data_IF_585322980864
#
_entry.id   IF_585322980864
#
_cell.length_a   1.000
_cell.length_b   1.000
_cell.length_c   1.000
_cell.angle_alpha   90.00
_cell.angle_beta   90.00
_cell.angle_gamma   90.00
#
_symmetry.space_group_name_H-M   'P 1'
#
loop_
_entity.id
_entity.type
_entity.pdbx_description
1 polymer ?
#
# COMPACT_ATOMS: atom_id res chain seq x y z
N UNK A 1 -39.10 3.03 -19.29
CA UNK A 1 -38.04 3.57 -20.04
C UNK A 1 -38.03 5.05 -20.46
N UNK A 2 -37.21 6.06 -19.80
CA UNK A 2 -37.18 7.21 -19.73
C UNK A 2 -37.58 7.96 -18.20
N UNK A 3 -37.24 7.61 -17.46
CA UNK A 3 -37.05 8.63 -16.10
C UNK A 3 -35.59 8.41 -15.27
N UNK A 4 -34.83 8.98 -15.82
CA UNK A 4 -33.31 9.27 -15.12
C UNK A 4 -32.65 10.21 -16.01
N UNK A 5 -31.91 11.27 -15.31
CA UNK A 5 -30.88 11.98 -15.59
C UNK A 5 -31.22 13.37 -15.72
N UNK A 6 -31.92 14.19 -15.60
CA UNK A 6 -32.07 15.50 -15.29
C UNK A 6 -31.50 16.23 -13.78
N UNK A 7 -30.82 15.75 -12.54
CA UNK A 7 -30.44 16.47 -11.51
C UNK A 7 -28.96 16.53 -11.33
N UNK A 8 -28.34 16.93 -12.54
CA UNK A 8 -26.75 17.22 -12.60
C UNK A 8 -26.55 19.04 -13.58
N UNK A 9 -27.39 19.15 -14.05
CA UNK A 9 -26.97 20.55 -14.57
C UNK A 9 -27.90 21.75 -14.54
N UNK A 10 -28.57 21.86 -13.80
CA UNK A 10 -30.13 22.91 -13.12
C UNK A 10 -29.32 24.11 -13.17
N UNK A 11 -28.31 24.54 -13.08
CA UNK A 11 -28.02 25.60 -13.08
C UNK A 11 -28.49 26.77 -14.68
N UNK A 12 -29.34 27.74 -14.13
CA UNK A 12 -30.01 28.36 -15.24
C UNK A 12 -28.93 29.07 -16.17
N UNK A 13 -29.35 28.78 -17.45
CA UNK A 13 -28.23 29.43 -18.37
C UNK A 13 -28.86 30.21 -19.03
N UNK A 14 -28.16 31.60 -18.51
CA UNK A 14 -28.64 33.30 -19.11
C UNK A 14 -28.74 32.91 -20.63
N UNK A 15 -30.26 32.78 -20.69
CA UNK A 15 -30.59 33.25 -22.55
C UNK A 15 -30.07 34.54 -22.92
N UNK A 16 -29.52 35.17 -22.45
CA UNK A 16 -29.15 36.33 -23.01
C UNK A 16 -27.37 35.81 -23.79
N UNK A 17 -27.20 34.87 -22.98
CA UNK A 17 -25.72 34.24 -23.82
C UNK A 17 -25.95 33.63 -25.15
N UNK A 18 -27.23 32.66 -25.46
CA UNK A 18 -27.64 31.87 -26.27
C UNK A 18 -28.13 32.49 -27.60
N UNK A 19 -28.27 33.80 -27.44
CA UNK A 19 -29.27 34.32 -28.61
C UNK A 19 -27.95 35.45 -29.06
N UNK A 20 -26.45 35.54 -28.74
CA UNK A 20 -25.77 35.62 -29.68
C UNK A 20 -24.68 35.10 -30.37
N UNK A 21 -25.14 34.86 -31.50
CA UNK A 21 -24.88 33.88 -32.52
C UNK A 21 -23.32 34.01 -32.51
N UNK A 22 -22.31 33.34 -32.86
CA UNK A 22 -20.86 33.37 -32.80
C UNK A 22 -20.16 33.73 -33.85
N UNK A 23 -20.36 35.30 -34.87
CA UNK A 23 -19.82 35.88 -35.71
C UNK A 23 -19.10 35.54 -36.16
N UNK A 24 -18.56 34.38 -36.95
CA UNK A 24 -17.40 33.85 -37.12
C UNK A 24 -16.97 34.74 -38.46
N UNK A 25 -17.30 35.41 -39.26
CA UNK A 25 -17.01 36.22 -40.20
C UNK A 25 -16.60 37.72 -39.32
N UNK A 26 -16.90 38.12 -39.10
CA UNK A 26 -16.35 39.22 -38.30
C UNK A 26 -15.10 38.82 -37.34
N UNK A 27 -15.14 37.83 -36.49
CA UNK A 27 -13.47 37.66 -35.74
C UNK A 27 -12.48 37.06 -37.38
N UNK A 28 -13.20 36.53 -38.36
CA UNK A 28 -11.69 36.45 -39.23
C UNK A 28 -11.59 37.38 -39.68
N UNK A 29 -12.53 38.17 -40.32
CA UNK A 29 -12.13 40.18 -40.45
C UNK A 29 -10.87 40.49 -39.56
N UNK A 30 -10.81 40.41 -38.26
CA UNK A 30 -10.19 40.80 -37.32
C UNK A 30 -8.58 40.55 -37.64
N UNK A 31 -8.39 38.71 -38.27
CA UNK A 31 -7.52 38.14 -38.48
C UNK A 31 -6.67 38.86 -40.05
N UNK A 32 -5.58 39.61 -39.84
CA UNK A 32 -5.05 40.19 -40.79
C UNK A 32 -4.21 39.53 -41.37
N UNK A 33 -4.41 38.69 -42.16
CA UNK A 33 -3.30 36.97 -42.76
C UNK A 33 -2.36 38.10 -43.39
N UNK A 34 -2.69 39.11 -44.08
CA UNK A 34 -1.23 39.60 -44.56
C UNK A 34 -0.14 40.11 -43.88
N UNK A 35 -0.56 41.03 -42.32
CA UNK A 35 0.48 41.27 -41.72
C UNK A 35 0.98 40.10 -41.36
N UNK A 36 0.40 38.72 -41.08
CA UNK A 36 1.06 37.74 -40.30
C UNK A 36 1.95 36.87 -41.35
N UNK A 37 1.72 36.93 -42.97
CA UNK A 37 2.79 36.32 -43.74
C UNK A 37 3.57 37.38 -44.27
N UNK A 38 3.75 38.64 -44.00
CA UNK A 38 4.71 39.33 -44.21
C UNK A 38 5.41 39.56 -42.97
N UNK A 39 5.45 39.28 -41.89
CA UNK A 39 6.27 39.01 -40.71
C UNK A 39 6.81 37.69 -40.97
N UNK A 40 6.32 36.69 -41.35
CA UNK A 40 6.68 34.83 -41.82
C UNK A 40 7.79 35.34 -42.63
N UNK A 41 7.91 36.33 -43.87
CA UNK A 41 8.57 36.10 -44.77
C UNK A 41 9.50 37.23 -44.53
N UNK A 42 9.51 38.38 -43.90
CA UNK A 42 10.78 38.84 -43.14
C UNK A 42 11.48 38.07 -41.74
N UNK A 43 10.88 37.38 -41.32
CA UNK A 43 11.56 36.00 -40.29
C UNK A 43 12.53 35.30 -41.55
N UNK A 44 11.89 35.03 -42.40
CA UNK A 44 12.67 33.73 -43.77
C UNK A 44 13.67 34.74 -44.19
N UNK A 45 13.34 36.01 -44.47
CA UNK A 45 14.82 36.87 -44.82
C UNK A 45 16.15 37.18 -43.85
N UNK A 46 15.90 36.81 -42.48
CA UNK A 46 17.04 37.51 -41.73
C UNK A 46 16.96 36.21 -40.60
N UNK A 47 17.42 34.97 -40.85
CA UNK A 47 18.00 34.43 -39.95
C UNK A 47 18.95 34.46 -38.69
N UNK A 48 18.08 35.17 -37.46
CA UNK A 48 18.78 35.18 -36.51
C UNK A 48 19.00 33.63 -35.96
N UNK A 49 19.97 33.35 -35.77
CA UNK A 49 20.29 31.77 -35.36
C UNK A 49 19.96 32.17 -33.72
N UNK A 50 18.45 31.77 -33.58
CA UNK A 50 18.10 31.27 -32.65
C UNK A 50 18.48 29.71 -32.45
N UNK A 51 19.81 29.45 -31.70
CA UNK A 51 20.20 28.34 -31.71
C UNK A 51 19.32 27.70 -30.82
N UNK A 52 18.48 26.85 -31.59
CA UNK A 52 17.13 25.89 -30.76
C UNK A 52 18.80 24.65 -30.83
N UNK A 53 18.97 24.41 -29.14
CA UNK A 53 19.85 23.06 -29.07
C UNK A 53 18.92 21.89 -29.31
N UNK A 54 19.55 21.31 -30.33
CA UNK A 54 18.91 20.34 -30.92
C UNK A 54 18.88 19.04 -29.51
N UNK A 55 18.36 19.39 -29.14
CA UNK A 55 18.07 18.14 -27.75
C UNK A 55 17.33 16.68 -28.81
N UNK A 56 18.70 15.95 -28.01
CA UNK A 56 18.33 14.26 -28.69
C UNK A 56 16.99 13.83 -27.88
N UNK A 57 16.17 13.10 -28.22
CA UNK A 57 15.32 12.21 -27.77
C UNK A 57 15.54 12.03 -26.39
N UNK A 58 16.96 11.40 -26.19
CA UNK A 58 17.09 10.78 -24.97
C UNK A 58 17.86 11.54 -24.32
N UNK A 59 17.97 12.93 -24.75
CA UNK A 59 19.05 13.66 -23.07
C UNK A 59 18.28 14.53 -22.82
N UNK A 60 18.38 14.26 -21.02
CA UNK A 60 17.90 14.53 -20.48
C UNK A 60 17.84 16.19 -19.85
N UNK A 61 16.66 16.81 -20.16
CA UNK A 61 16.35 18.30 -20.42
C UNK A 61 16.86 19.11 -19.17
N UNK A 62 16.79 18.51 -17.68
CA UNK A 62 17.00 18.82 -16.36
C UNK A 62 18.03 19.07 -16.22
N UNK A 63 19.60 19.47 -16.68
CA UNK A 63 20.92 18.85 -16.27
C UNK A 63 21.25 19.57 -14.52
N UNK A 64 21.59 18.59 -14.60
CA UNK A 64 22.32 18.19 -13.36
C UNK A 64 22.09 18.60 -12.06
N UNK A 65 20.83 18.93 -12.00
CA UNK A 65 19.97 18.84 -10.52
C UNK A 65 19.62 17.55 -10.42
N UNK A 66 20.54 17.55 -9.02
CA UNK A 66 19.87 15.72 -8.13
C UNK A 66 18.57 16.34 -8.22
N UNK A 67 18.01 15.02 -8.12
CA UNK A 67 16.17 15.05 -8.08
C UNK A 67 15.81 15.55 -6.47
N UNK A 68 15.18 16.85 -6.56
CA UNK A 68 14.85 17.77 -5.40
C UNK A 68 14.17 16.66 -4.62
N UNK A 69 15.19 16.11 -3.42
CA UNK A 69 14.19 15.12 -2.53
C UNK A 69 13.19 15.50 -1.73
N UNK A 70 12.15 14.85 -2.33
CA UNK A 70 11.07 15.55 -1.88
C UNK A 70 10.89 15.14 -0.29
N UNK A 71 10.77 15.95 0.75
CA UNK A 71 11.21 15.04 2.35
C UNK A 71 9.78 15.91 3.07
N UNK A 72 9.04 15.67 2.91
CA UNK A 72 7.83 15.97 4.02
C UNK A 72 7.56 15.25 5.26
N UNK A 73 7.90 14.07 5.49
CA UNK A 73 8.07 13.51 6.48
C UNK A 73 9.58 13.84 7.71
N UNK A 74 9.42 14.46 8.69
CA UNK A 74 10.19 14.89 9.36
C UNK A 74 10.10 14.14 10.94
N UNK A 75 10.88 13.35 11.22
CA UNK A 75 11.65 12.57 12.71
C UNK A 75 12.57 12.79 13.77
N UNK A 76 11.63 12.85 14.92
CA UNK A 76 12.47 13.66 15.63
C UNK A 76 14.01 12.66 16.27
N UNK A 77 13.71 10.88 16.35
CA UNK A 77 14.21 10.31 16.22
C UNK A 77 15.64 9.92 14.74
N UNK A 78 16.93 9.29 15.53
CA UNK A 78 17.65 8.70 14.43
C UNK A 78 17.07 8.11 13.49
N UNK A 79 17.07 8.29 12.55
CA UNK A 79 17.01 7.71 11.00
C UNK A 79 18.17 6.91 10.55
N UNK A 80 18.06 5.15 10.79
CA UNK A 80 19.01 4.18 10.77
C UNK A 80 18.61 4.15 9.07
N UNK A 81 18.00 3.78 8.53
CA UNK A 81 17.18 3.70 6.87
C UNK A 81 16.18 4.51 6.44
N UNK A 82 16.55 5.19 5.10
CA UNK A 82 15.01 6.31 4.14
C UNK A 82 14.40 4.88 3.54
N UNK A 83 13.03 5.52 3.37
CA UNK A 83 12.76 4.78 2.36
C UNK A 83 12.10 5.51 0.90
N UNK A 84 11.86 5.28 0.12
CA UNK A 84 11.15 6.22 -1.29
C UNK A 84 9.91 5.78 -1.86
N UNK A 85 9.17 6.28 -1.94
CA UNK A 85 7.91 6.02 -2.80
C UNK A 85 7.80 5.88 -4.28
N UNK A 86 7.06 5.11 -4.91
CA UNK A 86 7.28 6.06 -6.65
C UNK A 86 6.78 7.14 -6.95
N UNK A 87 6.98 8.05 -6.19
CA UNK A 87 6.34 9.57 -6.34
C UNK A 87 7.95 10.42 -6.06
N UNK A 88 8.26 9.60 -5.62
CA UNK A 88 10.18 10.25 -4.78
C UNK A 88 9.52 10.69 -3.66
N UNK A 89 8.66 10.70 -2.65
CA UNK A 89 8.64 10.76 -1.88
C UNK A 89 9.21 10.67 -0.23
N UNK A 90 10.30 10.90 0.37
CA UNK A 90 11.27 10.45 1.69
C UNK A 90 10.39 9.99 2.22
N UNK A 91 10.66 8.87 3.05
CA UNK A 91 9.34 7.83 4.49
C UNK A 91 10.68 7.58 5.23
N UNK A 92 10.89 8.26 6.41
CA UNK A 92 12.23 7.77 7.41
C UNK A 92 11.78 6.59 8.08
N UNK A 93 12.55 6.07 8.34
CA UNK A 93 12.45 4.40 9.23
C UNK A 93 12.05 5.73 10.65
N UNK A 94 11.37 4.61 11.67
CA UNK A 94 11.08 5.19 12.95
C UNK A 94 11.02 3.68 13.56
N UNK A 95 12.14 4.81 15.49
CA UNK A 95 12.15 3.28 16.49
C UNK A 95 10.79 2.40 16.71
N UNK A 96 11.05 1.56 17.29
CA UNK A 96 9.90 0.60 17.67
C UNK A 96 9.01 1.37 18.75
N UNK A 97 9.91 2.31 19.76
CA UNK A 97 8.99 2.71 20.64
C UNK A 97 8.37 4.07 19.98
N UNK A 98 8.97 5.28 19.06
CA UNK A 98 8.48 6.12 18.61
C UNK A 98 7.20 5.49 17.98
N UNK A 99 7.15 4.23 17.36
CA UNK A 99 6.12 3.68 16.60
C UNK A 99 4.67 3.64 17.61
N UNK A 100 5.35 2.74 18.26
CA UNK A 100 4.12 2.34 19.67
C UNK A 100 3.76 3.66 20.57
N UNK A 101 4.21 5.06 20.43
CA UNK A 101 3.76 5.99 20.89
C UNK A 101 2.79 6.80 19.99
N UNK A 102 2.87 6.56 18.38
CA UNK A 102 2.01 6.91 17.95
C UNK A 102 0.77 5.74 17.94
N UNK A 103 0.94 4.73 17.99
CA UNK A 103 -0.29 3.65 18.12
C UNK A 103 -1.23 4.23 19.88
N UNK A 104 -0.51 4.39 20.86
CA UNK A 104 -1.00 5.05 22.42
C UNK A 104 -1.54 6.33 21.77
N UNK A 105 -0.79 7.30 21.32
CA UNK A 105 -1.23 8.48 21.23
C UNK A 105 -2.88 8.21 20.54
N UNK A 106 -2.90 7.69 19.43
CA UNK A 106 -4.24 7.15 18.71
C UNK A 106 -5.59 6.84 19.35
N UNK A 107 -5.32 6.08 20.65
CA UNK A 107 -6.16 5.60 21.61
C UNK A 107 -6.53 6.70 22.75
N UNK A 108 -5.49 7.52 22.99
CA UNK A 108 -5.95 8.93 23.85
C UNK A 108 -7.39 9.72 22.76
N UNK A 109 -6.86 9.48 21.53
CA UNK A 109 -8.02 10.18 20.49
C UNK A 109 -9.22 9.63 20.75
N UNK A 110 -9.10 8.70 21.06
CA UNK A 110 -10.23 7.66 20.72
C UNK A 110 -10.91 6.74 19.31
N UNK A 111 -9.08 6.40 18.47
CA UNK A 111 -8.53 5.69 18.09
C UNK A 111 -8.37 4.69 18.31
N UNK A 112 -9.17 3.93 18.92
CA UNK A 112 -8.99 2.32 19.88
C UNK A 112 -7.86 1.41 18.62
N UNK A 113 -7.45 0.29 19.19
CA UNK A 113 -6.21 -0.71 18.95
C UNK A 113 -7.21 -1.30 17.99
N UNK A 114 -8.21 -2.45 18.27
CA UNK A 114 -9.15 -2.62 17.63
C UNK A 114 -9.82 -2.21 15.72
N UNK A 115 -10.28 -0.48 16.12
CA UNK A 115 -10.37 -0.02 14.70
C UNK A 115 -9.08 0.29 13.77
N UNK A 116 -7.95 -0.23 14.35
CA UNK A 116 -6.55 -0.09 13.96
C UNK A 116 -6.29 -1.28 13.35
N UNK A 117 -6.51 -2.19 14.01
CA UNK A 117 -6.21 -3.57 13.67
C UNK A 117 -7.22 -4.06 12.21
N UNK A 118 -8.48 -3.73 12.31
CA UNK A 118 -9.91 -3.50 11.04
C UNK A 118 -9.24 -2.86 9.79
N UNK A 119 -8.10 -2.03 10.62
CA UNK A 119 -8.02 -0.69 9.12
C UNK A 119 -6.87 -1.78 8.06
N UNK A 120 -5.76 -2.04 8.95
CA UNK A 120 -4.77 -2.88 8.71
C UNK A 120 -4.98 -4.34 7.92
N UNK A 121 -6.07 -4.88 8.96
CA UNK A 121 -6.67 -6.11 7.96
C UNK A 121 -7.19 -5.76 6.68
N UNK A 122 -8.09 -5.01 6.68
CA UNK A 122 -8.65 -4.43 5.82
C UNK A 122 -8.03 -4.24 4.30
N UNK A 123 -6.95 -3.64 4.98
CA UNK A 123 -5.63 -2.70 3.68
C UNK A 123 -5.00 -4.11 3.18
N UNK A 124 -4.22 -4.77 4.01
CA UNK A 124 -3.53 -5.88 3.85
C UNK A 124 -4.62 -7.16 2.74
N UNK A 125 -5.81 -6.92 3.16
CA UNK A 125 -6.75 -7.70 2.26
C UNK A 125 -6.98 -7.29 0.66
N UNK A 126 -7.27 -6.05 0.61
CA UNK A 126 -7.14 -5.26 -1.04
C UNK A 126 -5.59 -5.52 -1.32
N UNK A 127 -4.71 -5.75 -0.89
CA UNK A 127 -3.09 -5.77 -1.42
C UNK A 127 -3.13 -7.59 -1.51
N UNK A 128 -3.14 -8.18 -1.02
CA UNK A 128 -3.38 -9.48 -1.14
C UNK A 128 -4.22 -9.99 -1.96
N UNK A 129 -5.78 -9.38 -2.24
CA UNK A 129 -6.72 -9.58 -3.35
C UNK A 129 -5.75 -9.07 -4.85
N UNK A 130 -5.45 -8.03 -5.05
CA UNK A 130 -4.48 -7.80 -5.97
C UNK A 130 -3.65 -8.32 -6.46
N UNK A 131 -2.96 -9.13 -5.39
CA UNK A 131 -1.92 -10.04 -5.70
C UNK A 131 -1.99 -11.27 -6.24
N UNK A 132 -3.45 -11.71 -5.81
CA UNK A 132 -4.06 -13.07 -6.24
C UNK A 132 -4.70 -12.98 -7.49
N UNK A 133 -4.55 -11.60 -8.17
CA UNK A 133 -5.15 -11.47 -9.63
C UNK A 133 -6.45 -10.78 -9.85
N UNK A 134 -6.87 -10.16 -8.46
CA UNK A 134 -7.97 -9.34 -8.40
C UNK A 134 -9.60 -9.48 -9.06
N UNK A 135 -9.96 -8.88 -9.82
CA UNK A 135 -11.12 -9.15 -10.36
C UNK A 135 -11.16 -10.22 -11.18
N UNK A 136 -10.26 -10.56 -11.99
CA UNK A 136 -10.39 -11.77 -13.11
C UNK A 136 -10.30 -13.09 -12.13
N UNK A 137 -9.78 -13.45 -10.55
CA UNK A 137 -9.47 -14.60 -10.18
C UNK A 137 -10.99 -14.56 -9.38
N UNK A 138 -11.30 -13.43 -8.89
CA UNK A 138 -12.25 -13.36 -7.65
C UNK A 138 -13.66 -12.31 -7.98
N UNK A 139 -14.02 -12.85 -9.37
CA UNK A 139 -15.66 -12.94 -10.21
C UNK A 139 -16.56 -13.54 -9.25
N UNK A 140 -17.60 -13.13 -8.63
CA UNK A 140 -18.36 -14.01 -8.48
C UNK A 140 -19.55 -14.72 -9.43
N UNK A 141 -19.52 -14.41 -10.73
CA UNK A 141 -19.51 -15.98 -11.50
C UNK A 141 -18.52 -17.12 -11.71
N UNK A 142 -16.96 -16.73 -11.65
CA UNK A 142 -16.24 -17.76 -11.42
C UNK A 142 -16.16 -18.58 -10.21
N UNK A 143 -16.87 -19.63 -9.76
CA UNK A 143 -16.66 -20.24 -9.38
C UNK A 143 -16.01 -21.48 -8.79
N UNK A 144 -15.29 -21.64 -10.00
CA UNK A 144 -14.38 -22.83 -10.64
C UNK A 144 -13.11 -22.73 -9.77
N UNK A 145 -12.32 -21.19 -9.39
CA UNK A 145 -10.86 -21.26 -9.44
C UNK A 145 -10.94 -19.98 -8.25
N UNK A 146 -11.72 -20.23 -6.90
CA UNK A 146 -10.82 -19.35 -5.68
C UNK A 146 -9.79 -19.84 -5.20
N UNK A 147 -8.81 -18.56 -5.16
CA UNK A 147 -7.53 -18.83 -4.39
C UNK A 147 -7.70 -19.13 -3.62
N UNK A 148 -6.50 -19.94 -3.08
CA UNK A 148 -6.86 -20.59 -1.66
C UNK A 148 -5.48 -19.46 -0.75
N UNK A 149 -5.54 -18.99 0.23
CA UNK A 149 -4.33 -18.85 1.09
C UNK A 149 -4.45 -19.19 2.31
N UNK A 150 -3.15 -19.67 2.69
CA UNK A 150 -2.75 -20.00 4.38
C UNK A 150 -2.00 -18.88 5.02
N UNK A 151 -2.62 -19.00 6.23
CA UNK A 151 -2.37 -17.91 7.12
C UNK A 151 -1.31 -18.06 8.28
N UNK A 152 -0.79 -18.55 8.51
CA UNK A 152 0.58 -18.63 9.74
C UNK A 152 0.45 -17.53 10.84
N UNK A 153 0.30 -18.06 11.45
CA UNK A 153 0.14 -17.21 12.93
C UNK A 153 0.92 -17.73 14.42
N UNK A 154 1.45 -16.63 15.44
CA UNK A 154 1.65 -17.23 16.80
C UNK A 154 0.27 -16.11 17.67
N UNK A 155 0.25 -16.10 18.61
CA UNK A 155 -0.30 -15.89 19.89
C UNK A 155 -0.03 -14.38 20.46
N UNK A 156 0.29 -13.43 19.04
CA UNK A 156 0.54 -11.95 19.57
C UNK A 156 0.09 -11.19 18.41
N UNK A 157 0.70 -10.14 18.30
CA UNK A 157 -0.14 -8.71 18.01
C UNK A 157 -0.33 -9.11 16.06
N UNK A 158 0.89 -8.98 15.41
CA UNK A 158 0.99 -9.98 14.26
C UNK A 158 0.58 -10.70 13.77
N UNK A 159 0.35 -11.99 14.74
CA UNK A 159 -0.37 -13.08 14.59
C UNK A 159 -2.42 -12.73 14.33
N UNK A 160 -2.38 -11.85 15.51
CA UNK A 160 -3.77 -11.04 15.19
C UNK A 160 -4.11 -10.21 13.93
N UNK A 161 -3.51 -9.42 13.15
CA UNK A 161 -3.00 -8.74 12.07
C UNK A 161 -3.28 -9.89 11.27
N UNK A 162 -2.69 -10.93 11.21
CA UNK A 162 -2.96 -11.75 9.55
C UNK A 162 -4.02 -12.20 9.81
N UNK A 163 -4.83 -12.79 11.16
CA UNK A 163 -5.72 -13.36 11.50
C UNK A 163 -7.18 -12.44 10.88
N UNK A 164 -6.77 -11.06 11.25
CA UNK A 164 -7.63 -10.02 10.57
C UNK A 164 -8.32 -10.18 9.34
N UNK A 165 -6.82 -9.69 8.71
CA UNK A 165 -6.52 -9.88 6.80
C UNK A 165 -7.17 -11.10 6.31
N UNK A 166 -6.82 -12.31 6.97
CA UNK A 166 -7.87 -14.00 6.60
C UNK A 166 -9.02 -13.50 6.85
N UNK A 167 -9.64 -12.83 7.71
CA UNK A 167 -10.89 -13.16 7.81
C UNK A 167 -11.50 -12.14 6.44
N UNK A 168 -10.85 -10.98 6.46
CA UNK A 168 -11.87 -10.25 5.42
C UNK A 168 -10.93 -11.08 3.55
N UNK A 169 -10.15 -11.59 3.80
CA UNK A 169 -10.13 -12.24 2.70
C UNK A 169 -11.42 -13.73 2.55
N UNK A 170 -11.56 -13.85 3.14
CA UNK A 170 -12.62 -15.33 3.27
C UNK A 170 -14.11 -14.56 3.33
N UNK A 171 -14.07 -13.41 3.57
CA UNK A 171 -15.74 -12.66 3.37
C UNK A 171 -15.62 -12.21 1.97
N UNK A 172 -14.39 -12.05 0.90
CA UNK A 172 -13.71 -11.81 -0.18
C UNK A 172 -14.23 -12.97 -1.17
N UNK A 173 -14.70 -14.03 -0.38
CA UNK A 173 -15.03 -15.66 -1.19
C UNK A 173 -13.52 -16.25 -1.38
N UNK A 174 -12.05 -16.05 -0.84
CA UNK A 174 -10.96 -16.22 -0.82
C UNK A 174 -10.70 -17.63 -0.41
N UNK A 175 -10.34 -18.70 0.08
CA UNK A 175 -10.55 -19.75 0.47
C UNK A 175 -9.31 -19.62 1.66
N UNK A 176 -9.43 -19.36 2.55
CA UNK A 176 -8.59 -19.32 3.77
C UNK A 176 -8.62 -20.57 4.98
N UNK A 177 -7.29 -20.92 5.25
CA UNK A 177 -6.45 -21.69 5.68
C UNK A 177 -5.85 -21.21 6.91
N UNK A 178 -6.29 -21.59 8.38
CA UNK A 178 -5.48 -20.89 9.28
C UNK A 178 -4.75 -21.77 9.78
N UNK A 179 -3.29 -21.84 10.30
CA UNK A 179 -2.61 -22.37 11.23
C UNK A 179 -2.15 -21.91 12.10
N UNK A 180 -2.36 -21.58 13.60
CA UNK A 180 -1.89 -21.06 14.57
C UNK A 180 -1.03 -21.76 15.48
N UNK A 181 0.38 -21.41 16.08
CA UNK A 181 1.32 -22.09 16.91
C UNK A 181 1.18 -22.79 17.79
N UNK A 182 -0.29 -21.99 18.33
CA UNK A 182 -0.99 -22.07 19.65
C UNK A 182 -2.79 -21.68 19.47
N UNK A 183 -3.30 -22.37 19.92
CA UNK A 183 -4.80 -21.96 20.07
C UNK A 183 -5.23 -21.03 21.15
N UNK A 184 -4.23 -21.35 22.36
CA UNK A 184 -4.41 -20.53 23.58
C UNK A 184 -3.57 -19.74 23.61
N UNK A 185 -4.45 -18.12 23.88
CA UNK A 185 -4.02 -17.23 23.96
C UNK A 185 -4.32 -16.08 25.27
N UNK A 186 -3.58 -15.38 26.03
CA UNK A 186 -3.96 -14.73 27.14
C UNK A 186 -4.43 -13.53 26.42
N UNK A 187 -4.35 -12.94 25.30
CA UNK A 187 -5.04 -11.63 24.51
C UNK A 187 -6.41 -11.99 24.51
N UNK A 188 -6.67 -10.94 24.79
CA UNK A 188 -7.95 -10.63 24.23
C UNK A 188 -8.38 -10.43 22.90
N UNK A 189 -7.64 -9.22 22.38
CA UNK A 189 -7.70 -9.34 20.83
C UNK A 189 -7.40 -10.71 20.04
N UNK A 190 -6.76 -11.24 20.07
CA UNK A 190 -6.37 -12.32 19.25
C UNK A 190 -7.78 -13.93 19.70
N UNK A 191 -7.95 -13.72 20.36
CA UNK A 191 -9.67 -14.44 20.75
C UNK A 191 -10.63 -14.25 19.92
N UNK A 192 -10.58 -12.99 20.35
CA UNK A 192 -12.05 -11.90 19.33
C UNK A 192 -11.94 -12.08 17.89
N UNK A 193 -10.46 -12.08 17.55
CA UNK A 193 -10.25 -11.98 15.99
C UNK A 193 -10.44 -14.13 15.15
N UNK A 194 -9.90 -14.43 16.39
CA UNK A 194 -10.06 -15.72 15.73
C UNK A 194 -11.36 -16.28 15.70
N UNK A 195 -12.51 -15.69 16.39
CA UNK A 195 -14.29 -16.09 16.31
C UNK A 195 -14.47 -16.00 15.34
N UNK A 196 -14.04 -14.58 15.12
CA UNK A 196 -14.49 -13.58 13.87
C UNK A 196 -14.02 -14.17 12.72
N UNK A 197 -13.13 -15.10 12.63
CA UNK A 197 -12.42 -15.39 11.30
C UNK A 197 -13.22 -17.00 10.84
N UNK A 198 -13.66 -17.49 12.54
CA UNK A 198 -14.12 -18.60 12.36
C UNK A 198 -15.71 -18.48 11.81
N UNK A 199 -16.43 -17.29 11.96
CA UNK A 199 -17.77 -17.03 11.17
C UNK A 199 -17.70 -16.55 10.05
N UNK A 200 -16.33 -16.17 9.18
CA UNK A 200 -16.28 -15.84 8.33
C UNK A 200 -16.05 -17.28 7.53
N UNK A 201 -16.13 -17.96 7.67
CA UNK A 201 -16.37 -19.83 6.98
C UNK A 201 -15.03 -20.33 6.83
N UNK A 202 -13.82 -19.22 7.25
CA UNK A 202 -12.37 -19.43 7.07
C UNK A 202 -12.03 -21.04 7.56
N UNK A 203 -11.41 -22.01 7.37
CA UNK A 203 -10.66 -23.38 7.76
C UNK A 203 -9.67 -23.43 8.41
N UNK A 204 -10.00 -23.83 9.85
CA UNK A 204 -8.68 -23.46 10.94
C UNK A 204 -8.26 -25.33 11.22
N UNK A 205 -6.93 -25.31 11.06
CA UNK A 205 -6.08 -26.47 11.14
C UNK A 205 -5.66 -26.64 12.19
N UNK A 206 -5.31 -27.79 12.86
CA UNK A 206 -4.27 -27.67 13.68
C UNK A 206 -2.67 -28.78 13.99
N UNK A 207 -2.58 -29.08 12.73
CA UNK A 207 -1.42 -29.47 12.42
C UNK A 207 -0.89 -28.88 11.13
N UNK A 208 0.59 -29.11 11.02
CA UNK A 208 1.29 -28.97 9.53
C UNK A 208 0.68 -30.37 8.73
N UNK A 209 0.85 -31.19 9.46
CA UNK A 209 0.31 -32.22 8.22
C UNK A 209 -1.04 -31.95 7.35
N UNK A 210 -2.09 -31.59 8.04
CA UNK A 210 -3.22 -31.49 7.89
C UNK A 210 -3.05 -30.31 6.39
N UNK A 211 -2.20 -29.51 6.02
CA UNK A 211 -1.65 -29.01 4.67
C UNK A 211 -1.42 -29.98 3.56
N UNK A 212 -1.40 -30.91 3.69
CA UNK A 212 -0.82 -31.96 2.59
C UNK A 212 -1.84 -32.40 2.01
N UNK A 213 -3.05 -32.31 2.20
CA UNK A 213 -4.01 -32.12 1.32
C UNK A 213 -4.79 -30.88 0.18
N UNK A 214 -3.55 -29.55 0.33
CA UNK A 214 -3.82 -28.29 -0.12
C UNK A 214 -2.77 -27.68 -0.98
N UNK A 215 -3.37 -27.01 -1.78
CA UNK A 215 -2.66 -26.29 -2.61
C UNK A 215 -2.89 -24.78 -2.23
N UNK A 216 -1.65 -23.75 -2.16
CA UNK A 216 -1.96 -22.37 -1.83
C UNK A 216 -1.26 -21.76 -2.45
N UNK A 217 -1.72 -20.51 -2.95
CA UNK A 217 -1.59 -19.79 -3.99
C UNK A 217 -1.00 -18.93 -3.75
N UNK A 218 -0.62 -18.25 -2.03
CA UNK A 218 -0.29 -17.58 -1.74
C UNK A 218 -0.33 -17.75 0.08
N UNK A 219 1.36 -17.42 0.59
CA UNK A 219 1.05 -17.70 2.50
C UNK A 219 0.99 -16.39 3.47
N UNK A 220 0.30 -15.60 4.40
CA UNK A 220 0.58 -14.90 4.81
C UNK A 220 0.68 -15.29 6.40
N UNK A 221 2.19 -14.40 7.01
CA UNK A 221 3.17 -14.88 7.97
C UNK A 221 2.88 -13.69 8.94
N UNK A 222 2.35 -13.93 10.27
CA UNK A 222 2.24 -13.26 11.22
C UNK A 222 3.10 -14.09 12.71
N UNK A 223 3.84 -14.61 12.16
CA UNK A 223 4.73 -15.49 12.59
C UNK A 223 5.98 -15.00 13.97
N UNK A 224 6.29 -13.94 13.22
CA UNK A 224 6.90 -13.12 13.59
C UNK A 224 6.53 -11.97 14.67
N UNK A 225 6.64 -12.20 15.75
CA UNK A 225 6.37 -11.11 16.86
C UNK A 225 7.46 -10.58 17.90
N UNK A 226 7.03 -10.09 18.98
CA UNK A 226 8.05 -9.44 20.11
C UNK A 226 7.89 -10.40 21.32
N UNK A 227 6.67 -11.23 20.97
CA UNK A 227 6.31 -12.10 22.08
C UNK A 227 7.25 -13.58 22.24
N UNK A 228 6.80 -14.68 22.96
CA UNK A 228 7.74 -15.75 23.47
C UNK A 228 8.18 -16.17 22.13
N UNK A 229 9.58 -17.24 22.16
CA UNK A 229 9.76 -17.99 21.11
C UNK A 229 8.65 -19.29 20.65
N UNK A 230 8.58 -18.92 19.08
CA UNK A 230 7.77 -20.39 18.59
C UNK A 230 8.37 -21.65 19.12
N UNK A 231 7.44 -22.59 19.01
CA UNK A 231 8.18 -24.16 19.48
C UNK A 231 9.12 -24.60 18.19
N UNK A 232 10.20 -24.95 18.67
CA UNK A 232 11.28 -25.13 17.89
C UNK A 232 10.86 -26.05 16.78
N UNK A 233 10.52 -27.13 16.88
CA UNK A 233 10.05 -28.29 15.71
C UNK A 233 8.56 -28.01 15.26
N UNK A 234 7.62 -27.35 15.43
CA UNK A 234 6.58 -26.83 14.91
C UNK A 234 7.47 -25.73 13.84
N UNK A 235 7.72 -24.96 14.13
CA UNK A 235 8.47 -23.89 12.88
C UNK A 235 9.01 -24.37 12.31
N UNK A 236 10.16 -25.52 12.32
CA UNK A 236 10.62 -26.45 11.08
C UNK A 236 10.04 -26.75 10.54
N UNK A 237 8.44 -27.81 11.03
CA UNK A 237 8.05 -28.37 9.78
C UNK A 237 6.94 -27.14 9.00
N UNK A 238 6.82 -26.22 9.33
CA UNK A 238 5.90 -25.09 8.73
C UNK A 238 7.04 -24.42 7.78
N UNK A 239 8.52 -24.23 8.00
CA UNK A 239 9.47 -23.72 7.19
C UNK A 239 9.23 -24.52 6.09
N UNK A 240 9.74 -25.80 6.61
CA UNK A 240 9.86 -26.54 5.09
C UNK A 240 8.96 -26.89 4.31
N UNK A 241 7.80 -27.34 5.36
CA UNK A 241 6.48 -26.97 4.20
C UNK A 241 5.83 -25.82 3.26
N UNK A 242 6.32 -24.61 3.29
CA UNK A 242 6.28 -23.18 3.05
C UNK A 242 7.26 -23.58 2.13
N UNK A 243 8.30 -23.80 2.27
CA UNK A 243 9.48 -23.73 1.29
C UNK A 243 9.01 -24.84 -0.09
N UNK A 244 8.74 -26.43 0.12
CA UNK A 244 8.05 -26.98 -0.59
C UNK A 244 6.75 -26.43 -1.72
N UNK A 245 5.94 -26.04 -0.93
CA UNK A 245 4.82 -24.95 -1.39
C UNK A 245 4.75 -24.07 -2.76
N UNK A 246 6.24 -23.86 -2.52
CA UNK A 246 6.48 -22.94 -3.63
C UNK A 246 5.81 -21.57 -3.57
N UNK A 247 4.78 -21.52 -2.83
CA UNK A 247 3.74 -20.12 -2.48
C UNK A 247 4.49 -19.01 -2.32
N UNK A 248 4.37 -17.62 -2.65
CA UNK A 248 4.78 -16.50 -2.21
C UNK A 248 4.40 -16.18 -0.70
N UNK A 249 5.03 -15.58 -0.13
CA UNK A 249 5.30 -15.62 1.11
C UNK A 249 5.14 -13.68 1.45
N UNK A 250 3.82 -13.35 1.71
CA UNK A 250 4.00 -12.34 2.82
C UNK A 250 3.70 -11.76 3.94
N UNK A 251 4.76 -11.55 4.87
CA UNK A 251 5.05 -10.89 6.14
C UNK A 251 4.27 -9.86 6.64
N UNK A 252 4.09 -10.04 7.28
CA UNK A 252 3.10 -8.67 7.79
C UNK A 252 3.78 -8.32 9.26
N UNK A 253 3.69 -6.97 9.05
CA UNK A 253 4.45 -6.12 10.37
C UNK A 253 5.50 -6.92 11.39
N UNK A 254 6.64 -7.18 10.26
CA UNK A 254 7.57 -8.14 11.32
C UNK A 254 8.54 -7.21 11.64
N UNK A 255 9.22 -7.78 12.91
CA UNK A 255 10.35 -7.12 13.66
C UNK A 255 11.51 -6.53 12.70
N UNK A 256 12.06 -5.08 13.06
CA UNK A 256 12.99 -4.69 11.87
C UNK A 256 14.43 -5.38 12.16
N UNK A 257 14.95 -5.95 13.25
CA UNK A 257 16.08 -6.19 13.80
C UNK A 257 16.42 -7.98 13.58
N UNK A 258 15.73 -8.58 13.21
CA UNK A 258 15.75 -9.69 12.68
C UNK A 258 15.09 -10.21 11.48
N UNK A 259 15.91 -11.37 11.44
CA UNK A 259 15.58 -12.58 10.08
C UNK A 259 13.77 -12.75 10.51
N UNK A 260 12.89 -12.58 9.41
CA UNK A 260 11.68 -13.49 9.53
C UNK A 260 12.21 -15.10 9.70
N UNK A 261 10.53 -15.42 9.99
CA UNK A 261 10.85 -17.21 10.45
C UNK A 261 10.70 -17.55 8.99
N UNK A 262 9.68 -16.90 8.03
CA UNK A 262 9.48 -17.71 6.45
C UNK A 262 10.30 -16.12 5.83
N UNK A 263 10.72 -16.78 4.42
CA UNK A 263 11.16 -15.88 3.40
C UNK A 263 10.39 -15.19 2.80
N UNK A 264 10.29 -13.51 3.24
CA UNK A 264 9.28 -13.12 2.58
C UNK A 264 10.17 -12.55 0.82
N UNK A 265 8.66 -13.00 -0.12
CA UNK A 265 8.57 -12.28 -1.35
C UNK A 265 8.16 -10.81 -0.63
N UNK A 266 6.86 -10.30 -0.30
CA UNK A 266 6.76 -9.27 0.25
C UNK A 266 6.58 -9.02 1.90
N UNK A 267 6.93 -7.38 2.51
CA UNK A 267 6.92 -7.08 3.29
C UNK A 267 6.10 -5.72 3.63
N UNK A 268 4.81 -5.72 4.75
CA UNK A 268 3.72 -4.95 4.60
C UNK A 268 4.04 -4.68 6.19
N UNK A 269 4.32 -3.06 5.99
CA UNK A 269 4.78 -2.37 7.22
C UNK A 269 3.71 -1.34 7.68
N UNK A 270 2.39 -1.49 8.59
CA UNK A 270 1.94 -0.59 8.99
C UNK A 270 2.31 0.59 9.53
N UNK A 271 2.09 1.96 9.35
CA UNK A 271 2.24 3.49 10.22
C UNK A 271 2.96 3.66 9.20
N UNK A 272 4.35 4.01 10.01
CA UNK A 272 5.68 4.57 9.48
C UNK A 272 6.89 3.33 9.56
N UNK A 273 7.82 2.83 8.61
CA UNK A 273 8.39 2.13 8.66
C UNK A 273 9.43 1.88 9.64
N UNK A 274 9.46 0.84 10.01
CA UNK A 274 11.08 0.29 11.20
C UNK A 274 12.57 0.44 9.68
N UNK A 275 13.13 0.69 10.40
CA UNK A 275 14.55 0.23 9.95
C UNK A 275 14.88 -1.15 9.56
N UNK A 276 14.33 -1.79 8.86
CA UNK A 276 14.42 -3.20 8.31
C UNK A 276 15.67 -3.53 7.61
N UNK A 277 16.10 -4.85 8.51
CA UNK A 277 17.49 -5.32 8.41
C UNK A 277 17.81 -5.52 6.43
N UNK A 278 19.07 -5.36 6.10
CA UNK A 278 19.23 -4.83 4.43
C UNK A 278 19.04 -5.66 3.89
N UNK A 279 19.19 -7.42 4.44
CA UNK A 279 19.16 -8.37 3.65
C UNK A 279 17.53 -8.65 3.31
N UNK A 280 16.63 -8.28 4.12
CA UNK A 280 15.29 -8.27 3.84
C UNK A 280 14.75 -7.31 2.77
N UNK A 281 15.81 -5.75 3.39
CA UNK A 281 15.17 -4.51 2.25
C UNK A 281 15.75 -5.02 1.23
N UNK A 282 16.82 -5.42 0.61
CA UNK A 282 17.05 -5.98 -0.61
C UNK A 282 17.08 -7.13 -1.06
N UNK A 283 15.89 -7.74 -0.63
CA UNK A 283 15.70 -9.44 -1.30
C UNK A 283 13.72 -9.34 -1.25
N UNK A 284 13.21 -8.80 -0.68
CA UNK A 284 11.51 -8.63 -0.35
C UNK A 284 10.97 -7.25 -1.00
N UNK A 285 9.88 -7.06 -1.74
CA UNK A 285 9.24 -5.98 -1.84
C UNK A 285 8.75 -5.28 -0.71
N UNK A 286 8.70 -4.10 -0.28
CA UNK A 286 8.17 -3.45 0.81
C UNK A 286 7.37 -2.66 0.47
N UNK A 287 6.38 -2.74 1.18
CA UNK A 287 4.69 -2.56 1.50
C UNK A 287 4.46 -1.18 2.85
N UNK A 288 4.24 0.10 2.48
CA UNK A 288 3.78 0.51 3.50
C UNK A 288 2.19 0.81 3.34
N UNK A 289 1.60 0.41 4.80
CA UNK A 289 0.00 0.56 4.61
C UNK A 289 -0.50 1.62 5.72
N UNK A 290 -1.26 2.46 5.37
CA UNK A 290 -2.18 3.42 5.62
C UNK A 290 -3.05 2.73 6.79
N UNK A 291 -2.95 3.34 7.81
CA UNK A 291 -4.23 3.24 8.96
C UNK A 291 -4.66 3.87 9.24
N UNK A 292 -5.18 4.79 8.68
CA UNK A 292 -5.79 6.17 8.53
C UNK A 292 -5.50 6.99 9.82
N UNK A 293 -4.35 7.00 10.45
CA UNK A 293 -3.98 7.53 11.98
C UNK A 293 -4.05 8.99 11.70
N UNK A 294 -4.84 10.03 12.35
CA UNK A 294 -5.44 11.23 12.32
C UNK A 294 -3.72 11.98 12.72
N UNK A 295 -3.46 13.38 11.91
CA UNK A 295 -2.17 13.96 11.64
C UNK A 295 -1.59 14.62 13.39
N UNK A 296 -3.07 14.70 14.06
CA UNK A 296 -2.56 15.00 15.45
C UNK A 296 -1.66 13.81 16.20
N UNK A 297 -1.67 12.55 16.01
CA UNK A 297 -1.48 11.17 17.11
C UNK A 297 0.23 12.00 16.48
N UNK A 298 0.64 11.82 15.30
CA UNK A 298 1.95 12.04 14.57
C UNK A 298 2.83 13.82 15.43
N UNK A 299 1.77 14.86 15.32
CA UNK A 299 2.47 16.05 16.11
C UNK A 299 2.38 15.79 17.52
N UNK A 300 2.10 14.96 18.58
CA UNK A 300 2.17 15.10 19.86
C UNK A 300 3.29 14.32 20.33
N UNK A 301 4.23 13.59 19.03
CA UNK A 301 5.45 13.02 19.30
C UNK A 301 6.50 13.54 18.50
N UNK A 302 6.24 15.14 18.07
CA UNK A 302 7.48 16.54 17.37
C UNK A 302 7.07 15.31 15.44
N UNK A 303 6.63 14.24 14.77
CA UNK A 303 6.56 13.62 14.22
C UNK A 303 5.74 15.32 12.95
N UNK A 304 6.71 15.77 11.70
CA UNK A 304 6.14 16.55 11.11
C UNK A 304 5.75 15.58 10.14
N UNK A 305 4.26 15.24 9.84
CA UNK A 305 3.68 14.28 9.02
C UNK A 305 2.58 14.72 7.83
N UNK A 306 3.20 14.37 6.34
CA UNK A 306 2.40 14.76 5.83
C UNK A 306 2.15 13.28 4.74
N UNK A 307 0.90 12.56 4.50
CA UNK A 307 0.65 11.36 4.12
C UNK A 307 1.56 10.90 2.98
N UNK A 308 2.25 10.09 2.31
CA UNK A 308 2.79 9.86 1.54
C UNK A 308 1.99 8.94 0.38
N UNK A 309 1.11 8.44 1.04
CA UNK A 309 0.06 7.63 0.09
C UNK A 309 -0.97 7.68 -1.52
N UNK A 310 -1.14 9.16 -1.47
CA UNK A 310 -1.49 9.92 -2.80
C UNK A 310 -3.30 9.13 -1.97
N UNK A 311 -3.89 8.70 -3.30
CA UNK A 311 -5.05 7.69 -3.73
C UNK A 311 -5.03 6.04 -3.43
N UNK A 312 -3.95 6.05 -2.71
CA UNK A 312 -3.89 4.27 -2.27
C UNK A 312 -4.19 4.25 -0.55
N UNK A 313 -3.97 3.10 -0.39
CA UNK A 313 -4.13 2.91 1.01
C UNK A 313 -2.64 1.99 1.62
N UNK A 314 -1.99 1.47 0.48
CA UNK A 314 -0.91 0.39 0.26
C UNK A 314 0.06 1.01 -0.46
N UNK A 315 1.12 1.52 -0.75
CA UNK A 315 1.93 1.99 -1.41
C UNK A 315 3.56 1.11 -1.17
N UNK A 316 3.99 0.99 -2.58
CA UNK A 316 5.84 0.18 -2.54
C UNK A 316 6.41 0.87 -1.92
N UNK A 317 7.94 1.04 -1.04
CA UNK A 317 8.74 1.68 -0.60
C UNK A 317 10.03 0.87 -1.29
N UNK A 318 10.52 1.71 -1.56
CA UNK A 318 12.21 1.27 -1.77
C UNK A 318 12.96 1.93 -0.71
N UNK A 319 13.76 0.67 -0.35
CA UNK A 319 14.76 0.94 0.78
C UNK A 319 16.14 2.33 -0.37
N UNK A 320 16.48 2.52 0.88
CA UNK A 320 17.74 3.82 0.32
C UNK A 320 18.50 3.72 1.44
N UNK A 321 19.76 3.61 1.79
CA UNK A 321 20.61 3.64 3.14
C UNK A 321 20.84 5.27 3.06
N UNK A 322 20.91 5.79 4.38
CA UNK A 322 21.49 7.43 4.72
C UNK A 322 22.46 6.99 4.68
N UNK A 323 23.76 7.80 4.05
CA UNK A 323 24.76 8.47 3.81
C UNK A 323 25.48 9.14 5.21
#
# INVERSE_FOLDING_TARGET
MRERDEACFSAPVDSDVLEKDFDFEKNLALFDKRAVFNEIEAAMLHPQARHQSKYRCDENVLGGMEPAVLRQITVPCHCDLEYVTDAGLVVPSVTPELRNGIVQACEKFGYSRPRQLEMLGRASAEMVIQLLGGCHRLDPQNSHQRPTVLVVCGTHEQGTQVICCGRHLANHGVRVLLLASSVRSSNGFFATEFSLFKLSGGKVLQTVHDLANYTVDMVLSGLDGSAEPLEPLWTELIRTWVCQSKAPVLVVDPPANRLPTLCPKWVLMPLLPLAMRQDVASSAGLYLCDLGVPKAAFRELGIQYAPPFGSKFVIPLHARMCH
#
